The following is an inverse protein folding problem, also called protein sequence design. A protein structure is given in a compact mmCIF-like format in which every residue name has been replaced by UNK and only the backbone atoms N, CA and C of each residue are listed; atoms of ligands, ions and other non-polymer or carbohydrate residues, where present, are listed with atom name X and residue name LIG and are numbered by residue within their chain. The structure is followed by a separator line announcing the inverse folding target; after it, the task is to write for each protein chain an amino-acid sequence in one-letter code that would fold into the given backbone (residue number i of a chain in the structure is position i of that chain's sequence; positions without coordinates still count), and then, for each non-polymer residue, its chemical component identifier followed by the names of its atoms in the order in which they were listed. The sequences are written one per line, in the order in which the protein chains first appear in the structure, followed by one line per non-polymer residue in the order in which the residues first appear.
data_IF_004401189888
#
_entry.id   IF_004401189888
#
_cell.length_a   1.000
_cell.length_b   1.000
_cell.length_c   1.000
_cell.angle_alpha   90.00
_cell.angle_beta   90.00
_cell.angle_gamma   90.00
#
_symmetry.space_group_name_H-M   'P 1'
#
loop_
_entity.id
_entity.type
_entity.pdbx_description
1 polymer ?
#
# COMPACT_ATOMS: atom_id res chain seq x y z
N UNK A 1 8.07 26.84 -19.67
CA UNK A 1 7.25 27.23 -18.55
C UNK A 1 6.61 25.89 -18.01
N UNK A 2 6.82 24.43 -17.57
CA UNK A 2 5.84 23.70 -17.79
C UNK A 2 4.72 24.45 -15.95
N UNK A 3 3.40 24.46 -16.83
CA UNK A 3 2.36 24.41 -15.41
C UNK A 3 2.43 23.76 -14.24
N UNK A 4 2.80 23.44 -13.19
CA UNK A 4 3.29 22.55 -12.09
C UNK A 4 1.78 22.09 -11.80
N UNK A 5 1.38 21.16 -12.26
CA UNK A 5 -0.08 20.39 -11.78
C UNK A 5 -0.36 20.08 -10.69
N UNK A 6 -0.99 21.00 -10.26
CA UNK A 6 -1.67 20.84 -8.50
C UNK A 6 -2.21 19.40 -8.50
N UNK A 7 -0.97 18.36 -8.08
CA UNK A 7 -1.23 17.25 -7.93
C UNK A 7 -2.29 17.10 -6.49
N UNK A 8 -3.94 16.82 -6.76
CA UNK A 8 -4.41 16.11 -6.14
C UNK A 8 -4.31 14.68 -5.33
N UNK A 9 -4.97 14.78 -4.06
CA UNK A 9 -4.65 13.28 -3.33
C UNK A 9 -5.92 12.37 -4.25
N UNK A 10 -6.63 12.68 -5.12
CA UNK A 10 -7.33 11.59 -5.76
C UNK A 10 -6.45 11.09 -6.76
N UNK A 11 -5.45 11.67 -7.65
CA UNK A 11 -4.99 11.27 -8.50
C UNK A 11 -3.40 10.04 -8.26
N UNK A 12 -4.00 9.78 -7.05
CA UNK A 12 -2.56 8.75 -6.22
C UNK A 12 -3.41 7.12 -6.44
N UNK A 13 -2.66 6.06 -6.33
CA UNK A 13 -2.96 4.68 -5.79
C UNK A 13 -1.96 4.51 -4.27
N UNK A 14 -2.96 4.33 -3.60
CA UNK A 14 -1.37 3.41 -2.76
C UNK A 14 -1.97 2.07 -2.67
N UNK A 15 -0.81 1.86 -2.74
CA UNK A 15 -0.15 -0.11 -2.61
C UNK A 15 -0.35 -0.70 -0.98
N UNK A 16 -0.65 -1.71 -1.12
CA UNK A 16 -0.19 -2.07 0.88
C UNK A 16 0.50 -3.23 0.44
N UNK A 17 1.43 -3.47 1.29
CA UNK A 17 2.58 -4.83 0.88
C UNK A 17 2.48 -5.25 2.50
N UNK A 18 2.20 -6.41 2.01
CA UNK A 18 1.72 -7.12 3.74
C UNK A 18 1.90 -8.77 3.49
N UNK A 19 2.89 -9.49 4.43
CA UNK A 19 3.19 -10.52 4.51
C UNK A 19 1.91 -11.51 4.82
N UNK A 20 0.86 -11.33 5.56
CA UNK A 20 0.25 -11.41 5.94
C UNK A 20 -1.13 -11.42 5.02
N UNK A 21 -2.24 -12.32 4.84
CA UNK A 21 -3.42 -12.23 4.11
C UNK A 21 -4.36 -11.17 4.73
N UNK A 22 -5.17 -10.87 3.23
CA UNK A 22 -5.70 -9.89 4.48
C UNK A 22 -7.33 -10.01 4.93
N UNK A 23 -7.38 -9.97 6.49
CA UNK A 23 -8.24 -9.44 7.54
C UNK A 23 -9.83 -9.40 6.55
N UNK A 24 -10.65 -10.49 6.92
CA UNK A 24 -12.23 -10.28 6.75
C UNK A 24 -12.73 -8.39 6.78
N UNK A 25 -12.28 -7.81 7.44
CA UNK A 25 -13.01 -6.71 7.93
C UNK A 25 -12.07 -5.70 7.00
N UNK A 26 -10.78 -5.88 6.60
CA UNK A 26 -10.42 -5.24 5.52
C UNK A 26 -10.16 -5.24 4.07
N UNK A 27 -10.69 -6.25 4.23
CA UNK A 27 -11.18 -6.75 2.51
C UNK A 27 -12.29 -6.55 2.26
N UNK A 28 -13.46 -6.27 3.40
CA UNK A 28 -14.69 -5.72 3.05
C UNK A 28 -14.70 -4.07 3.04
N UNK A 29 -13.53 -3.60 3.41
CA UNK A 29 -13.25 -2.13 3.00
C UNK A 29 -12.70 -1.62 1.99
N UNK A 30 -12.31 -2.86 1.28
CA UNK A 30 -11.43 -2.26 0.03
C UNK A 30 -12.20 -2.63 -1.11
N UNK A 31 -13.62 -3.46 -0.67
CA UNK A 31 -14.51 -3.27 -1.46
C UNK A 31 -15.54 -1.94 -1.82
N UNK A 32 -15.77 -0.80 -0.95
CA UNK A 32 -16.22 0.33 -1.08
C UNK A 32 -15.53 0.91 -2.11
N UNK A 33 -16.29 1.62 -3.00
CA UNK A 33 -15.88 2.34 -4.54
C UNK A 33 -14.74 3.35 -3.91
N UNK A 34 -15.28 4.02 -2.94
CA UNK A 34 -13.87 5.28 -3.27
C UNK A 34 -12.67 4.38 -3.09
N UNK A 35 -12.56 3.13 -2.50
CA UNK A 35 -11.17 2.46 -2.02
C UNK A 35 -10.71 1.53 -3.43
N UNK A 36 -12.17 0.36 -3.71
CA UNK A 36 -11.56 -0.05 -4.60
C UNK A 36 -10.56 0.44 -5.85
N UNK A 37 -11.18 1.97 -6.03
CA UNK A 37 -10.60 1.93 -7.38
C UNK A 37 -9.24 2.65 -7.22
N UNK A 38 -8.71 2.88 -5.83
CA UNK A 38 -7.52 3.51 -5.43
C UNK A 38 -6.48 2.97 -4.92
N UNK A 39 -6.89 1.66 -3.87
CA UNK A 39 -6.04 1.02 -2.86
C UNK A 39 -5.90 -0.37 -3.90
N UNK A 40 -4.73 -1.09 -3.69
CA UNK A 40 -4.21 -2.40 -4.23
C UNK A 40 -3.64 -2.73 -3.51
N UNK A 41 -4.22 -3.92 -2.82
CA UNK A 41 -3.08 -4.46 -1.84
C UNK A 41 -2.22 -6.17 -2.42
N UNK A 42 -0.65 -6.20 -2.29
CA UNK A 42 -0.37 -7.09 -2.80
C UNK A 42 0.14 -8.05 -1.45
N UNK A 43 0.01 -9.40 -1.68
CA UNK A 43 0.81 -10.40 -0.13
C UNK A 43 2.26 -10.81 -0.74
N UNK A 44 2.76 -9.91 0.25
CA UNK A 44 4.24 -10.02 0.15
C UNK A 44 4.90 -9.05 1.10
N UNK A 45 6.14 -9.57 0.98
CA UNK A 45 7.31 -9.00 2.25
C UNK A 45 8.66 -7.89 1.33
N UNK A 46 8.62 -6.39 1.78
CA UNK A 46 9.50 -5.58 1.93
C UNK A 46 11.24 -6.54 1.45
N UNK A 47 11.13 -7.53 2.37
CA UNK A 47 12.48 -7.69 2.33
C UNK A 47 12.79 -8.77 1.24
N UNK A 48 12.13 -8.82 0.04
CA UNK A 48 12.09 -9.74 -1.12
C UNK A 48 11.92 -8.58 -2.52
N UNK A 49 12.85 -8.25 -3.20
CA UNK A 49 12.88 -7.55 -4.06
C UNK A 49 11.75 -7.73 -5.28
N UNK A 50 11.94 -9.19 -5.37
CA UNK A 50 10.51 -9.04 -6.45
C UNK A 50 8.68 -8.64 -6.02
N UNK A 51 8.94 -8.55 -4.58
CA UNK A 51 7.47 -8.41 -4.03
C UNK A 51 8.03 -6.50 -4.29
N UNK A 52 8.47 -5.97 -4.06
CA UNK A 52 9.14 -4.73 -4.51
C UNK A 52 9.13 -3.78 -5.72
N UNK A 53 9.26 -5.14 -6.56
CA UNK A 53 8.98 -4.68 -8.03
C UNK A 53 7.68 -5.11 -8.50
N UNK A 54 6.56 -5.85 -7.76
CA UNK A 54 5.87 -6.00 -8.06
C UNK A 54 4.81 -4.51 -7.66
N UNK A 55 5.45 -3.90 -6.58
CA UNK A 55 4.29 -2.85 -5.53
C UNK A 55 4.95 -1.80 -6.24
N UNK A 56 5.93 -1.56 -7.57
CA UNK A 56 6.37 -0.64 -8.48
C UNK A 56 7.03 0.65 -7.46
N UNK A 57 7.45 0.13 -6.39
CA UNK A 57 8.42 0.72 -5.02
C UNK A 57 9.54 1.68 -6.08
N UNK A 58 9.96 1.11 -7.26
CA UNK A 58 11.02 2.35 -8.06
C UNK A 58 10.19 3.53 -8.98
N UNK A 59 9.10 3.35 -8.95
CA UNK A 59 8.16 4.54 -9.46
C UNK A 59 6.77 5.48 -8.42
N UNK A 60 7.06 4.58 -7.23
CA UNK A 60 6.60 5.32 -6.11
C UNK A 60 7.06 6.64 -5.80
N UNK A 61 5.99 7.79 -5.67
CA UNK A 61 6.46 9.11 -4.59
C UNK A 61 6.91 8.99 -3.42
N UNK A 62 6.46 8.28 -2.71
CA UNK A 62 6.58 8.29 -1.47
C UNK A 62 6.35 6.70 -1.15
N UNK A 63 7.03 6.02 0.45
CA UNK A 63 7.14 4.70 0.61
C UNK A 63 6.94 5.14 2.33
N UNK A 64 6.14 4.26 2.96
CA UNK A 64 5.69 4.13 4.40
C UNK A 64 5.65 3.30 4.91
N UNK A 65 6.64 3.45 6.10
CA UNK A 65 6.29 1.93 6.97
C UNK A 65 6.25 2.27 8.36
N UNK A 66 5.06 1.04 8.13
CA UNK A 66 4.03 1.36 9.35
C UNK A 66 4.65 -0.07 10.22
N UNK A 67 5.42 0.29 11.84
CA UNK A 67 5.40 -0.76 12.82
C UNK A 67 4.61 -0.81 13.73
N UNK A 68 4.36 -2.19 13.69
CA UNK A 68 3.25 -2.37 14.76
C UNK A 68 3.60 -2.40 15.98
N UNK A 69 2.62 -1.34 16.95
CA UNK A 69 2.81 -0.95 18.05
C UNK A 69 2.59 -2.22 19.13
N UNK A 70 1.81 -3.34 18.82
CA UNK A 70 1.53 -4.28 19.64
C UNK A 70 2.35 -5.66 18.81
N UNK A 71 3.00 -5.51 18.39
CA UNK A 71 3.64 -7.14 18.46
C UNK A 71 3.90 -7.73 19.87
N UNK A 72 3.20 -8.47 20.33
CA UNK A 72 3.43 -9.23 21.64
C UNK A 72 4.69 -9.94 21.38
N UNK A 73 6.21 -9.77 21.68
CA UNK A 73 7.07 -10.34 21.42
C UNK A 73 6.78 -11.84 22.28
N UNK A 74 6.49 -12.66 21.40
CA UNK A 74 6.17 -13.90 22.06
C UNK A 74 7.35 -14.76 22.06
N UNK A 75 8.45 -14.20 23.19
CA UNK A 75 9.69 -15.08 23.52
C UNK A 75 9.49 -16.57 23.59
#
# INVERSE_FOLDING_TARGET
MRKSREVTWEDFFVVLLSPMELDPTMRMILQVPMWAQRVIYIQGSCLKDADLTRARMGEAEACFILAARSYADKT
#
